data_IF_474032955609
#
_entry.id   IF_474032955609
#
_cell.length_a   1.000
_cell.length_b   1.000
_cell.length_c   1.000
_cell.angle_alpha   90.00
_cell.angle_beta   90.00
_cell.angle_gamma   90.00
#
_symmetry.space_group_name_H-M   'P 1'
#
loop_
_entity.id
_entity.type
_entity.pdbx_description
1 polymer ?
#
# COMPACT_ATOMS: atom_id res chain seq x y z
N UNK A 1 -5.10 24.53 8.22
CA UNK A 1 -4.77 25.56 7.75
C UNK A 1 -3.98 25.73 6.97
N UNK A 2 -3.60 26.02 5.98
CA UNK A 2 -3.21 26.43 4.15
C UNK A 2 -2.31 27.59 4.33
N UNK A 3 -1.60 27.55 5.02
CA UNK A 3 -0.39 28.67 4.46
C UNK A 3 1.14 27.79 4.83
N UNK A 4 1.37 26.74 5.27
CA UNK A 4 2.55 26.03 5.05
C UNK A 4 2.59 25.13 4.42
N UNK A 5 1.89 24.94 2.85
CA UNK A 5 2.25 23.81 2.05
C UNK A 5 2.93 24.25 1.32
N UNK A 6 3.71 25.45 0.93
CA UNK A 6 4.39 25.84 0.17
C UNK A 6 6.01 26.60 0.61
N UNK A 7 6.47 25.42 1.35
CA UNK A 7 7.58 26.18 2.33
C UNK A 7 8.42 24.76 2.42
N UNK A 8 8.20 23.27 1.79
CA UNK A 8 8.72 22.09 1.85
C UNK A 8 9.08 21.72 0.75
N UNK A 9 9.21 22.74 -0.29
CA UNK A 9 10.32 22.37 -1.65
C UNK A 9 11.41 21.82 -1.23
N UNK A 10 12.05 21.19 -0.28
CA UNK A 10 13.76 21.33 -0.24
C UNK A 10 13.77 20.12 1.05
N UNK A 11 13.63 18.52 0.67
CA UNK A 11 14.16 17.74 0.91
C UNK A 11 14.17 16.72 2.03
N UNK A 12 12.92 16.94 2.63
CA UNK A 12 12.39 16.19 3.76
C UNK A 12 11.74 15.15 2.70
N UNK A 13 12.51 13.92 3.44
CA UNK A 13 12.09 12.61 2.97
C UNK A 13 10.59 12.00 3.52
N UNK A 14 9.49 12.31 3.49
CA UNK A 14 8.38 11.98 3.95
C UNK A 14 8.09 10.62 3.50
N UNK A 15 8.19 10.17 5.41
CA UNK A 15 8.04 8.50 5.16
C UNK A 15 6.14 8.36 4.33
N UNK A 16 6.06 7.25 4.01
CA UNK A 16 5.52 6.33 3.12
C UNK A 16 4.73 5.39 4.72
N UNK A 17 3.12 5.40 4.86
CA UNK A 17 2.86 4.85 5.94
C UNK A 17 1.96 3.81 4.76
N UNK A 18 2.06 2.41 5.07
CA UNK A 18 1.33 1.38 4.56
C UNK A 18 0.51 0.50 5.76
N UNK A 19 -0.54 0.46 5.89
CA UNK A 19 -1.44 -0.37 7.05
C UNK A 19 -1.94 -1.53 6.31
N UNK A 20 -1.45 -2.46 6.52
CA UNK A 20 -1.92 -3.99 5.51
C UNK A 20 -2.79 -4.40 6.86
N UNK A 21 -4.29 -4.23 5.88
CA UNK A 21 -5.36 -5.35 6.71
C UNK A 21 -6.02 -6.22 5.79
N UNK A 22 -6.72 -7.20 6.49
CA UNK A 22 -7.25 -8.19 6.24
C UNK A 22 -8.38 -8.11 5.00
N UNK A 23 -8.84 -7.03 4.87
CA UNK A 23 -9.85 -6.63 3.99
C UNK A 23 -9.42 -5.58 3.14
N UNK A 24 -8.57 -4.53 3.40
CA UNK A 24 -8.53 -2.86 3.00
C UNK A 24 -7.02 -2.93 3.63
N UNK A 25 -6.07 -2.27 2.92
CA UNK A 25 -4.67 -1.43 2.91
C UNK A 25 -5.09 0.33 2.71
N UNK A 26 -4.53 0.86 4.08
CA UNK A 26 -4.66 2.23 3.71
C UNK A 26 -3.05 2.72 3.84
N UNK A 27 -3.05 3.57 2.14
CA UNK A 27 -1.73 4.25 2.38
C UNK A 27 -1.48 5.59 2.31
N UNK A 28 -0.17 6.01 2.36
CA UNK A 28 -0.59 7.23 2.19
C UNK A 28 0.72 8.31 2.91
N UNK A 29 1.53 9.43 3.07
CA UNK A 29 2.35 10.19 3.83
C UNK A 29 2.07 10.62 5.44
N UNK A 30 3.36 10.19 6.10
CA UNK A 30 3.38 10.49 7.40
C UNK A 30 3.23 12.48 8.04
N UNK A 31 2.74 12.98 8.24
CA UNK A 31 2.14 14.21 8.75
C UNK A 31 0.84 14.13 8.36
N UNK A 32 0.04 14.00 7.30
CA UNK A 32 -1.15 13.74 6.81
C UNK A 32 -2.15 13.78 7.90
N UNK A 33 -2.70 14.31 7.87
CA UNK A 33 -4.38 14.33 8.41
C UNK A 33 -5.14 12.64 8.06
N UNK A 34 -4.96 12.32 6.96
CA UNK A 34 -5.53 11.06 6.84
C UNK A 34 -4.94 10.13 5.69
N UNK A 35 -4.93 8.56 5.33
CA UNK A 35 -4.64 8.30 4.44
C UNK A 35 -5.07 8.63 3.00
N UNK A 36 -3.91 8.63 1.94
CA UNK A 36 -4.71 9.01 0.57
C UNK A 36 -5.66 8.29 -0.11
N UNK A 37 -5.15 7.04 -0.05
CA UNK A 37 -5.80 5.74 -0.48
C UNK A 37 -5.68 4.74 0.39
N UNK A 38 -7.64 4.07 0.21
CA UNK A 38 -8.02 3.07 1.07
C UNK A 38 -8.10 2.09 -0.10
N UNK A 39 -7.35 1.04 -0.08
CA UNK A 39 -7.62 -0.16 -1.37
C UNK A 39 -8.15 -0.97 -0.93
N UNK A 40 -8.65 -1.85 -1.23
CA UNK A 40 -8.79 -3.67 -1.37
C UNK A 40 -7.36 -3.88 -1.20
N UNK A 41 -7.47 -4.77 -0.07
CA UNK A 41 -6.21 -5.88 0.15
C UNK A 41 -5.89 -7.72 -0.69
N UNK A 42 -5.99 -6.82 -2.06
CA UNK A 42 -6.21 -7.91 -2.85
C UNK A 42 -5.60 -8.00 -4.10
N UNK A 43 -4.94 -8.60 -4.78
CA UNK A 43 -4.59 -8.48 -6.17
C UNK A 43 -4.87 -9.69 -6.99
N UNK A 44 -5.16 -9.02 -8.60
CA UNK A 44 -5.18 -10.25 -9.56
C UNK A 44 -4.42 -10.35 -10.77
N UNK A 45 -4.16 -12.12 -10.24
CA UNK A 45 -2.77 -12.54 -11.17
C UNK A 45 -3.29 -11.80 -12.38
N UNK A 46 -2.32 -12.09 -13.24
CA UNK A 46 -2.01 -11.41 -14.99
C UNK A 46 -2.35 -12.64 -15.36
N UNK A 47 -3.93 -12.48 -16.34
CA UNK A 47 -3.85 -13.39 -16.98
C UNK A 47 -5.17 -14.61 -16.35
N UNK A 48 -5.22 -14.65 -15.00
CA UNK A 48 -6.48 -15.26 -14.38
C UNK A 48 -7.52 -14.32 -13.81
N UNK A 49 -8.66 -15.11 -13.44
CA UNK A 49 -9.88 -13.92 -13.08
C UNK A 49 -9.68 -14.07 -11.51
N UNK A 50 -8.67 -14.90 -10.87
CA UNK A 50 -8.54 -15.12 -9.39
C UNK A 50 -8.56 -13.87 -9.26
N UNK A 51 -9.22 -13.62 -7.70
CA UNK A 51 -8.82 -12.38 -6.96
C UNK A 51 -8.22 -12.86 -5.84
N UNK A 52 -6.88 -12.97 -5.19
CA UNK A 52 -5.57 -13.45 -4.17
C UNK A 52 -5.89 -12.35 -3.10
N UNK A 53 -6.22 -12.64 -1.94
CA UNK A 53 -6.14 -11.50 -0.51
C UNK A 53 -5.03 -11.84 -0.45
N UNK A 54 -3.98 -10.31 -0.01
CA UNK A 54 -2.44 -10.29 0.31
C UNK A 54 -2.38 -10.58 1.73
N UNK A 55 -2.82 -10.33 2.91
CA UNK A 55 -2.73 -10.79 4.02
C UNK A 55 -3.66 -12.27 4.57
N UNK A 56 -2.26 -13.09 4.36
CA UNK A 56 -2.70 -14.61 4.30
C UNK A 56 -1.76 -15.21 5.89
N UNK A 57 -2.59 -16.35 6.16
CA UNK A 57 -1.56 -17.16 7.40
C UNK A 57 -1.47 -18.25 7.24
N UNK A 58 -0.58 -19.33 7.32
CA UNK A 58 -0.54 -20.29 7.11
C UNK A 58 -0.08 -21.09 5.97
N UNK A 59 0.33 -20.02 5.17
CA UNK A 59 0.77 -19.82 3.80
C UNK A 59 2.02 -20.46 3.34
N UNK A 60 2.56 -21.05 1.93
CA UNK A 60 3.88 -21.11 1.93
C UNK A 60 4.75 -19.86 1.65
N UNK A 61 6.12 -19.43 2.33
CA UNK A 61 6.95 -18.54 2.60
C UNK A 61 6.68 -17.68 0.77
N UNK A 62 7.70 -18.34 -0.23
CA UNK A 62 8.02 -18.08 -1.64
C UNK A 62 6.30 -17.52 -2.28
N UNK A 63 5.13 -18.07 -1.99
CA UNK A 63 4.19 -17.67 -2.38
C UNK A 63 3.73 -16.03 -1.66
N UNK A 64 3.73 -16.56 -0.17
CA UNK A 64 3.32 -14.96 0.17
C UNK A 64 4.66 -13.83 -0.25
N UNK A 65 5.62 -14.24 -0.74
CA UNK A 65 6.80 -13.24 -0.86
C UNK A 65 6.08 -12.90 -2.64
N UNK A 66 5.51 -13.55 -3.43
CA UNK A 66 5.21 -13.50 -4.39
C UNK A 66 3.64 -12.18 -4.63
N UNK A 67 3.21 -12.93 -3.48
CA UNK A 67 1.61 -12.16 -3.46
C UNK A 67 2.29 -10.65 -2.99
N UNK A 68 2.99 -10.37 -2.11
CA UNK A 68 3.30 -9.04 -1.47
C UNK A 68 4.48 -8.48 -2.43
N UNK A 69 5.24 -8.91 -3.19
CA UNK A 69 5.93 -8.08 -4.03
C UNK A 69 5.22 -7.41 -5.31
N UNK A 70 3.71 -8.68 -5.56
CA UNK A 70 2.82 -8.10 -6.74
C UNK A 70 2.05 -6.61 -6.12
N UNK A 71 1.48 -6.80 -4.67
CA UNK A 71 0.75 -5.77 -4.04
C UNK A 71 1.57 -5.00 -4.03
N UNK A 72 2.70 -4.61 -3.39
CA UNK A 72 3.68 -3.44 -3.24
C UNK A 72 3.51 -3.03 -4.97
N UNK A 73 4.05 -3.17 -6.02
CA UNK A 73 4.31 -3.16 -7.20
C UNK A 73 2.68 -1.87 -7.76
N UNK A 74 1.56 -2.60 -7.46
CA UNK A 74 0.43 -2.10 -7.45
C UNK A 74 0.39 -0.32 -6.37
N UNK A 75 0.92 -0.99 -5.89
CA UNK A 75 0.52 0.80 -4.93
C UNK A 75 1.83 1.58 -5.36
N UNK A 76 2.40 1.36 -5.54
CA UNK A 76 3.67 2.20 -6.00
C UNK A 76 4.15 2.59 -7.99
N UNK A 77 3.79 1.78 -8.51
CA UNK A 77 3.75 1.44 -10.13
C UNK A 77 2.61 1.11 -10.94
#
# INVERSE_FOLDING_TARGET
>A
MPLFEGLGSGGEKTAVVIDLGAAYTKCGFAGETGPRFIIPSEIKRAGSLEVVRVVQYNINTEELYSILKEFIHLLYF
#
